data_IF_059557679087
#
_entry.id   IF_059557679087
#
_cell.length_a   1.000
_cell.length_b   1.000
_cell.length_c   1.000
_cell.angle_alpha   90.00
_cell.angle_beta   90.00
_cell.angle_gamma   90.00
#
_symmetry.space_group_name_H-M   'P 1'
#
loop_
_entity.id
_entity.type
_entity.pdbx_description
1 polymer ?
#
# COMPACT_ATOMS: atom_id res chain seq x y z
N UNK A 1 9.20 -6.38 -22.63
CA UNK A 1 9.78 -6.51 -21.17
C UNK A 1 8.57 -6.59 -20.58
N UNK A 2 7.58 -5.78 -20.34
CA UNK A 2 6.22 -5.77 -19.76
C UNK A 2 5.73 -7.37 -19.89
N UNK A 3 5.59 -8.21 -20.48
CA UNK A 3 5.50 -9.50 -20.16
C UNK A 3 6.10 -10.21 -19.89
N UNK A 4 7.60 -10.16 -19.10
CA UNK A 4 8.78 -10.65 -18.39
C UNK A 4 8.55 -10.03 -17.02
N UNK A 5 8.18 -8.84 -16.59
CA UNK A 5 8.53 -8.36 -15.21
C UNK A 5 7.78 -8.81 -14.25
N UNK A 6 6.80 -9.91 -14.25
CA UNK A 6 6.45 -10.33 -13.30
C UNK A 6 6.89 -12.06 -13.07
N UNK A 7 8.18 -11.90 -13.38
CA UNK A 7 9.54 -12.72 -13.50
C UNK A 7 10.38 -12.28 -12.36
N UNK A 8 10.48 -11.16 -12.72
CA UNK A 8 11.88 -9.72 -12.37
C UNK A 8 11.24 -9.65 -10.69
N UNK A 9 10.12 -9.21 -10.57
CA UNK A 9 9.49 -8.31 -9.70
C UNK A 9 8.10 -8.85 -9.50
N UNK A 10 8.11 -9.64 -8.55
CA UNK A 10 6.43 -10.12 -7.82
C UNK A 10 5.54 -9.00 -7.51
N UNK A 11 6.10 -8.01 -7.38
CA UNK A 11 5.23 -6.89 -7.14
C UNK A 11 4.61 -5.88 -8.30
N UNK A 12 5.05 -6.25 -9.26
CA UNK A 12 5.00 -5.34 -10.30
C UNK A 12 4.55 -6.39 -11.57
N UNK A 13 2.95 -5.76 -12.35
CA UNK A 13 2.63 -6.58 -13.14
C UNK A 13 2.81 -5.76 -14.79
N UNK A 14 3.07 -4.50 -14.26
CA UNK A 14 2.72 -3.73 -15.29
C UNK A 14 3.06 -2.67 -15.01
N UNK A 15 4.27 -1.70 -15.96
CA UNK A 15 4.13 -0.05 -16.07
C UNK A 15 3.36 0.52 -16.75
N UNK A 16 3.32 1.82 -16.18
CA UNK A 16 2.63 3.28 -16.98
C UNK A 16 3.79 3.68 -17.78
N UNK A 17 3.56 3.84 -18.95
CA UNK A 17 5.04 4.41 -19.68
C UNK A 17 4.24 5.90 -20.35
N UNK A 18 4.75 7.28 -20.22
CA UNK A 18 4.98 8.30 -20.98
C UNK A 18 5.09 7.95 -22.49
N UNK A 19 4.51 8.76 -23.69
CA UNK A 19 4.73 8.92 -24.72
C UNK A 19 6.33 8.64 -25.27
N UNK A 20 7.35 9.53 -24.52
CA UNK A 20 8.52 9.76 -24.05
C UNK A 20 9.29 8.32 -23.61
N UNK A 21 8.55 7.05 -23.22
CA UNK A 21 9.43 6.01 -23.05
C UNK A 21 9.44 6.32 -21.70
N UNK A 22 9.11 7.45 -20.51
CA UNK A 22 9.66 7.17 -19.58
C UNK A 22 7.96 6.65 -18.40
N UNK A 23 8.81 5.59 -17.25
CA UNK A 23 8.17 5.01 -16.91
C UNK A 23 7.65 5.62 -15.38
N UNK A 24 6.29 6.21 -15.27
CA UNK A 24 5.92 6.99 -14.06
C UNK A 24 5.24 6.36 -13.04
N UNK A 25 4.66 4.75 -13.38
CA UNK A 25 3.66 4.10 -12.49
C UNK A 25 4.24 2.74 -12.28
N UNK A 26 3.87 2.59 -11.40
CA UNK A 26 3.83 0.66 -11.14
C UNK A 26 2.11 0.27 -10.80
N UNK A 27 1.60 -1.33 -11.39
CA UNK A 27 0.91 -1.30 -11.67
C UNK A 27 0.99 -2.92 -10.80
N UNK A 28 0.22 -3.61 -9.55
CA UNK A 28 0.38 -5.30 -9.01
C UNK A 28 -0.63 -5.92 -9.76
N UNK A 29 -0.52 -7.24 -9.89
CA UNK A 29 -1.50 -7.77 -10.12
C UNK A 29 -2.75 -7.53 -9.62
N UNK A 30 -3.47 -7.43 -8.53
CA UNK A 30 -4.36 -7.05 -8.51
C UNK A 30 -5.26 -5.82 -8.88
N UNK A 31 -4.44 -5.10 -9.27
CA UNK A 31 -4.70 -3.50 -10.64
C UNK A 31 -4.03 -2.33 -9.53
N UNK A 32 -3.67 -2.80 -8.31
CA UNK A 32 -3.33 -1.10 -7.52
C UNK A 32 -2.38 -0.42 -8.11
N UNK A 33 -1.95 0.70 -8.47
CA UNK A 33 -1.32 1.82 -8.64
C UNK A 33 -0.57 2.03 -7.80
N UNK A 34 0.28 2.31 -7.76
CA UNK A 34 1.86 3.48 -7.13
C UNK A 34 2.38 4.41 -7.80
N UNK A 35 2.67 5.58 -7.92
CA UNK A 35 3.73 6.64 -8.28
C UNK A 35 4.94 6.36 -7.61
N UNK A 36 6.04 6.51 -8.72
CA UNK A 36 7.25 6.08 -8.80
C UNK A 36 7.70 7.45 -8.11
N UNK A 37 8.33 7.35 -6.87
CA UNK A 37 8.95 9.00 -6.49
C UNK A 37 10.15 8.92 -7.53
N UNK A 38 10.90 8.09 -8.11
CA UNK A 38 11.82 8.87 -9.44
C UNK A 38 11.30 8.46 -10.74
N UNK A 39 11.15 9.14 -11.54
CA UNK A 39 10.54 8.46 -12.75
C UNK A 39 11.88 7.98 -13.93
N UNK A 40 11.83 6.74 -14.31
CA UNK A 40 12.41 6.06 -15.16
C UNK A 40 12.37 6.01 -16.21
N UNK A 41 13.87 6.91 -17.38
CA UNK A 41 13.87 7.29 -18.57
C UNK A 41 14.40 6.36 -19.26
N UNK A 42 13.63 4.67 -20.02
CA UNK A 42 13.91 3.78 -20.75
C UNK A 42 14.84 3.76 -21.68
N UNK A 43 14.77 5.19 -22.62
CA UNK A 43 15.17 5.68 -23.87
C UNK A 43 16.52 5.87 -23.34
N UNK A 44 16.88 6.46 -22.77
CA UNK A 44 18.35 6.90 -21.62
C UNK A 44 18.67 5.59 -21.88
N UNK A 45 18.27 4.77 -21.42
CA UNK A 45 19.46 3.29 -21.54
C UNK A 45 19.94 2.68 -22.71
N UNK A 46 19.25 3.64 -23.96
CA UNK A 46 19.76 2.93 -25.23
C UNK A 46 19.58 1.45 -25.55
N UNK A 47 18.65 0.77 -25.05
CA UNK A 47 18.54 -0.65 -25.06
C UNK A 47 19.03 -1.04 -24.40
N UNK A 48 19.74 -1.24 -23.13
CA UNK A 48 20.35 -1.92 -22.47
C UNK A 48 19.52 -1.61 -21.10
N UNK A 49 18.42 -2.95 -21.08
CA UNK A 49 17.21 -3.10 -20.45
C UNK A 49 17.95 -3.72 -18.67
N UNK A 50 18.68 -4.23 -18.70
CA UNK A 50 19.45 -4.44 -17.41
C UNK A 50 19.37 -2.78 -16.10
N UNK A 51 19.87 -2.07 -17.16
CA UNK A 51 20.31 -0.78 -16.46
C UNK A 51 19.16 -0.02 -16.34
N UNK A 52 18.16 0.11 -16.56
CA UNK A 52 16.63 0.74 -16.01
C UNK A 52 16.44 -0.23 -15.35
N UNK A 53 16.27 -1.55 -15.48
CA UNK A 53 15.71 -2.48 -14.37
C UNK A 53 16.34 -1.68 -12.60
N UNK A 54 17.51 -1.97 -12.70
CA UNK A 54 18.16 -1.90 -11.55
C UNK A 54 17.40 -0.42 -11.12
N UNK A 55 17.71 0.56 -12.10
CA UNK A 55 16.31 1.89 -11.55
C UNK A 55 15.38 1.75 -10.95
N UNK A 56 14.46 0.99 -12.16
CA UNK A 56 13.37 0.39 -11.57
C UNK A 56 13.59 -0.29 -10.24
N UNK A 57 13.78 -1.26 -10.01
CA UNK A 57 13.72 -1.67 -8.32
C UNK A 57 14.65 -0.67 -7.32
N UNK A 58 15.54 0.08 -7.01
CA UNK A 58 15.04 1.27 -6.28
C UNK A 58 14.20 2.30 -6.24
N UNK A 59 13.89 2.47 -7.48
CA UNK A 59 12.53 3.98 -7.28
C UNK A 59 11.06 2.74 -6.60
N UNK A 60 11.24 1.70 -6.77
CA UNK A 60 10.23 0.52 -6.22
C UNK A 60 10.17 0.64 -4.84
N UNK A 61 11.32 0.33 -4.12
CA UNK A 61 11.55 0.14 -2.86
C UNK A 61 11.21 1.75 -2.47
N UNK A 62 11.51 2.63 -2.98
CA UNK A 62 11.40 4.01 -2.29
C UNK A 62 10.17 4.45 -2.28
N UNK A 63 9.50 4.23 -3.74
CA UNK A 63 8.63 4.74 -3.21
C UNK A 63 7.14 3.87 -3.08
N UNK A 64 7.46 2.38 -2.56
CA UNK A 64 6.49 1.67 -1.73
C UNK A 64 6.84 2.35 -0.51
N UNK A 65 8.07 2.35 0.65
CA UNK A 65 8.74 3.16 1.66
C UNK A 65 7.71 4.42 1.84
N UNK A 66 7.76 5.12 0.97
CA UNK A 66 6.95 6.75 1.04
C UNK A 66 5.67 6.00 1.21
N UNK A 67 4.90 5.73 0.24
CA UNK A 67 3.58 5.13 0.34
C UNK A 67 3.03 4.72 1.71
N UNK A 68 3.84 4.02 2.59
CA UNK A 68 3.64 3.35 3.85
C UNK A 68 3.88 4.40 4.43
N UNK A 69 4.60 5.36 4.76
CA UNK A 69 4.99 6.70 5.78
C UNK A 69 4.13 7.45 5.57
N UNK A 70 3.50 7.89 4.34
CA UNK A 70 2.14 8.75 4.37
C UNK A 70 1.22 8.03 4.55
N UNK A 71 0.62 6.75 4.45
CA UNK A 71 -0.28 5.92 5.20
C UNK A 71 -0.12 5.60 6.52
N UNK A 72 0.96 5.72 7.01
CA UNK A 72 1.26 6.20 8.90
C UNK A 72 0.85 7.29 9.10
N UNK A 73 1.30 8.52 8.72
CA UNK A 73 1.00 9.96 9.02
C UNK A 73 -0.82 10.01 8.78
N UNK A 74 -1.39 9.43 7.89
CA UNK A 74 -2.40 9.60 7.35
C UNK A 74 -3.80 8.94 8.57
N UNK A 75 -2.93 8.20 9.28
CA UNK A 75 -3.95 6.69 10.12
C UNK A 75 -4.19 7.60 10.98
N UNK A 76 -3.94 8.42 11.87
CA UNK A 76 -4.19 8.80 12.93
C UNK A 76 -5.19 10.04 12.78
N UNK A 77 -5.21 10.73 11.24
CA UNK A 77 -6.05 11.88 11.42
C UNK A 77 -7.47 11.49 10.59
N UNK A 78 -7.68 10.24 10.09
CA UNK A 78 -8.59 10.20 9.19
C UNK A 78 -9.29 8.52 10.06
N UNK A 79 -10.69 8.25 10.00
CA UNK A 79 -11.26 8.04 10.33
C UNK A 79 -10.65 6.09 9.91
N UNK A 80 -11.02 5.25 10.52
CA UNK A 80 -9.92 3.66 9.55
C UNK A 80 -11.04 3.55 9.02
N UNK A 81 -12.72 3.53 8.90
CA UNK A 81 -13.49 2.83 7.48
C UNK A 81 -12.77 3.86 6.29
N UNK A 82 -12.33 4.99 6.57
CA UNK A 82 -12.15 5.72 5.23
C UNK A 82 -10.71 5.60 4.57
N UNK A 83 -9.76 5.19 5.78
CA UNK A 83 -8.53 5.27 5.56
C UNK A 83 -8.03 4.02 4.30
N UNK A 84 -8.94 2.78 5.11
CA UNK A 84 -8.49 1.59 4.62
C UNK A 84 -9.12 1.42 2.85
N UNK A 85 -9.78 2.28 2.46
CA UNK A 85 -10.14 2.61 1.24
C UNK A 85 -9.78 3.43 0.29
N UNK A 86 -8.33 4.24 1.01
CA UNK A 86 -7.16 5.66 0.01
C UNK A 86 -5.96 4.88 -0.21
N UNK A 87 -6.01 3.88 0.42
CA UNK A 87 -4.24 3.28 0.46
C UNK A 87 -4.17 2.28 0.08
N UNK A 88 -3.39 1.77 -0.59
CA UNK A 88 -2.68 0.52 -1.05
C UNK A 88 -2.79 -0.80 -0.14
N UNK A 89 -3.37 -1.99 -0.57
CA UNK A 89 -3.87 -3.18 0.55
C UNK A 89 -2.42 -3.58 1.43
N UNK A 90 -1.34 -3.44 0.71
CA UNK A 90 0.32 -4.02 1.55
C UNK A 90 0.09 -3.18 2.46
N UNK A 91 0.12 -1.19 1.68
CA UNK A 91 0.58 -0.53 3.36
C UNK A 91 -0.51 -0.42 4.20
N UNK A 92 -2.21 -0.63 3.65
CA UNK A 92 -3.27 -0.64 4.66
C UNK A 92 -2.45 -1.88 5.96
N UNK A 93 -2.28 -3.24 5.34
CA UNK A 93 -2.06 -4.18 6.41
C UNK A 93 -0.95 -3.78 7.22
N UNK A 94 0.19 -3.19 6.51
CA UNK A 94 1.57 -2.94 6.99
C UNK A 94 1.24 -1.94 8.34
N UNK A 95 0.49 -0.89 8.13
CA UNK A 95 0.32 -0.25 9.31
C UNK A 95 -0.80 -0.37 9.92
N UNK A 96 -1.95 -0.76 9.81
CA UNK A 96 -3.06 -1.75 10.36
C UNK A 96 -2.43 -2.44 11.66
N UNK A 97 -1.52 -3.31 11.26
CA UNK A 97 -0.91 -4.29 12.21
C UNK A 97 0.51 -3.15 13.67
N UNK A 98 0.96 -2.00 12.71
CA UNK A 98 2.04 -1.77 13.05
C UNK A 98 0.91 -0.95 14.50
N UNK A 99 0.04 -0.32 14.12
CA UNK A 99 -1.15 0.42 15.58
C UNK A 99 -1.19 -0.50 16.24
N UNK A 100 -2.16 -1.50 15.75
CA UNK A 100 -2.51 -2.69 16.43
C UNK A 100 -1.75 -3.48 18.15
N UNK A 101 -0.21 -3.54 17.05
CA UNK A 101 0.61 -3.95 17.59
C UNK A 101 0.80 -2.93 19.29
N UNK A 102 1.04 -2.12 18.60
CA UNK A 102 1.70 -0.57 19.53
C UNK A 102 0.33 -0.61 20.36
N UNK A 103 -0.79 -0.30 20.21
CA UNK A 103 -1.78 -0.17 21.25
C UNK A 103 -2.28 -1.23 21.72
N UNK A 104 -2.17 -2.77 21.73
CA UNK A 104 -2.38 -3.78 22.31
C UNK A 104 -1.37 -4.07 23.26
N UNK A 105 0.21 -3.39 22.82
CA UNK A 105 0.93 -3.51 24.16
C UNK A 105 1.17 -2.81 24.75
N UNK A 106 0.35 -1.15 24.42
CA UNK A 106 0.20 -0.18 25.57
C UNK A 106 -1.18 -0.64 26.77
N UNK A 107 -2.05 -1.08 25.68
CA UNK A 107 -3.29 -1.33 26.82
C UNK A 107 -2.83 -2.94 27.89
N UNK A 108 -1.90 -3.69 27.54
CA UNK A 108 -1.55 -4.79 28.44
C UNK A 108 -0.57 -4.14 29.86
N UNK A 109 0.26 -3.38 29.28
CA UNK A 109 1.08 -2.38 30.86
C UNK A 109 0.39 -1.62 31.35
N UNK A 110 -0.79 -1.18 30.89
CA UNK A 110 -1.80 -0.33 31.70
C UNK A 110 -2.31 -0.67 32.64
N UNK A 111 -3.55 -1.55 32.18
CA UNK A 111 -4.34 -2.65 33.17
C UNK A 111 -5.37 -3.61 32.14
N UNK A 112 -5.71 -4.38 32.85
CA UNK A 112 -6.76 -5.49 32.32
C UNK A 112 -8.08 -4.13 31.53
N UNK A 113 -8.50 -2.75 32.27
CA UNK A 113 -9.56 -2.58 31.85
C UNK A 113 -9.26 -1.76 30.81
N UNK A 114 -8.03 -1.08 30.54
CA UNK A 114 -7.50 -0.96 28.89
C UNK A 114 -7.33 -1.92 28.23
N UNK A 115 -7.20 -3.32 28.51
CA UNK A 115 -7.23 -4.30 27.24
C UNK A 115 -8.81 -4.43 26.84
N UNK A 116 -9.63 -4.04 28.05
CA UNK A 116 -11.21 -3.97 27.35
C UNK A 116 -12.12 -3.53 26.65
N UNK A 117 -11.13 -2.00 27.07
CA UNK A 117 -11.95 -0.75 26.06
C UNK A 117 -11.24 -0.77 24.87
N UNK A 118 -10.05 -1.38 25.08
CA UNK A 118 -9.38 -1.75 23.43
C UNK A 118 -10.17 -3.06 22.66
N UNK A 119 -9.93 -3.63 23.35
CA UNK A 119 -10.99 -4.84 22.66
C UNK A 119 -12.77 -4.42 21.84
N UNK A 120 -13.03 -3.22 22.75
CA UNK A 120 -14.36 -2.52 22.78
C UNK A 120 -13.94 -1.88 21.10
N UNK A 121 -12.87 -1.04 21.09
CA UNK A 121 -12.26 -0.40 20.08
C UNK A 121 -11.84 -1.65 18.81
N UNK A 122 -11.61 -2.71 19.03
CA UNK A 122 -11.29 -3.50 17.86
C UNK A 122 -12.50 -3.60 17.44
N UNK A 123 -13.93 -4.23 18.05
CA UNK A 123 -14.94 -4.94 17.56
C UNK A 123 -15.62 -3.38 17.11
N UNK A 124 -15.67 -2.29 17.01
CA UNK A 124 -16.15 -1.23 16.51
C UNK A 124 -15.75 -0.98 15.21
N UNK A 125 -14.30 -1.02 15.16
CA UNK A 125 -13.55 -0.81 14.11
C UNK A 125 -14.05 -2.21 12.62
N UNK A 126 -13.78 -3.16 13.53
CA UNK A 126 -14.40 -4.65 12.78
C UNK A 126 -15.95 -4.25 12.26
N UNK A 127 -16.88 -3.67 12.96
CA UNK A 127 -17.93 -3.46 13.08
C UNK A 127 -17.96 -2.80 11.03
N UNK A 128 -17.64 -1.29 11.95
CA UNK A 128 -17.22 -0.53 10.12
C UNK A 128 -16.81 -1.20 9.26
N UNK A 129 -15.85 -1.93 9.64
CA UNK A 129 -15.24 -2.96 8.22
C UNK A 129 -16.54 -3.22 7.08
N UNK A 130 -16.65 -4.24 8.15
CA UNK A 130 -18.31 -5.31 7.88
C UNK A 130 -19.27 -3.85 7.18
N UNK A 131 -19.59 -3.11 7.80
CA UNK A 131 -21.05 -2.08 6.91
C UNK A 131 -20.27 -1.22 5.80
N UNK A 132 -18.92 -1.01 5.76
CA UNK A 132 -18.35 -1.46 4.38
C UNK A 132 -18.53 -2.26 3.03
N UNK A 133 -17.94 -3.18 3.23
CA UNK A 133 -18.23 -4.69 2.62
C UNK A 133 -19.57 -5.09 1.82
N UNK A 134 -20.57 -4.24 3.03
CA UNK A 134 -21.91 -4.85 2.72
C UNK A 134 -22.66 -4.19 2.17
N UNK A 135 -21.95 -2.68 1.53
CA UNK A 135 -22.12 -1.15 0.76
C UNK A 135 -21.35 -1.89 -1.17
N UNK A 136 -21.66 -0.63 -1.58
CA UNK A 136 -21.04 -0.84 -2.83
C UNK A 136 -19.99 -0.27 -2.70
N UNK A 137 -18.74 -0.95 -3.38
CA UNK A 137 -17.43 -0.90 -3.31
C UNK A 137 -16.43 -1.13 -4.52
N UNK A 138 -15.49 -0.35 -4.96
CA UNK A 138 -14.64 -0.83 -5.82
C UNK A 138 -14.23 -2.29 -5.79
N UNK A 139 -13.60 -2.52 -6.76
CA UNK A 139 -13.46 -4.21 -6.81
C UNK A 139 -12.34 -3.97 -5.84
N UNK A 140 -11.51 -2.79 -6.49
CA UNK A 140 -9.81 -2.98 -5.62
C UNK A 140 -10.31 -2.71 -3.84
N UNK A 141 -10.84 -2.02 -3.65
CA UNK A 141 -11.74 -1.56 -2.35
C UNK A 141 -12.09 -3.25 -1.41
N UNK A 142 -12.82 -3.85 -2.36
CA UNK A 142 -13.07 -5.35 -1.82
C UNK A 142 -12.14 -6.28 -2.11
N UNK A 143 -10.91 -5.77 -2.27
CA UNK A 143 -9.78 -6.85 -2.53
C UNK A 143 -9.13 -6.51 -1.08
N UNK A 144 -8.60 -5.09 -0.79
CA UNK A 144 -8.05 -4.49 0.22
C UNK A 144 -9.15 -5.21 1.80
N UNK A 145 -10.01 -4.98 1.53
CA UNK A 145 -10.96 -5.38 2.76
C UNK A 145 -11.27 -6.66 3.19
#
# INVERSE_FOLDING_TARGET
>A
VQPHLKKCFEGIAKLTFTEDMVVTHMRSSEGEIVLLTTTINTAAARGQVEKWLLELEKAMKSSVHHVVALSYDDYSQRPRENWVLVWPGQAVQCIAMTFWTSEVTEAIHISISAMRAYWDKCNLQISKIVDLVRGELSLQNRITL
#
